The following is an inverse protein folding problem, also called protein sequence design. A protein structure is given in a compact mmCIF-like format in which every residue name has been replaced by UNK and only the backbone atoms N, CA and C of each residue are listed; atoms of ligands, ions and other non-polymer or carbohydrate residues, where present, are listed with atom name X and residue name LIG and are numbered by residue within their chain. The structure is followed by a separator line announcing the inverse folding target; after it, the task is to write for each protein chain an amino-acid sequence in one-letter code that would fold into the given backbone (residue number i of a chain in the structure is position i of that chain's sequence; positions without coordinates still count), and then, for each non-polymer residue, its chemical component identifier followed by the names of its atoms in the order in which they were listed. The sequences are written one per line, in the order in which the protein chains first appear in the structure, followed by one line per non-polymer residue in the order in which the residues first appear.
data_IF_271818691010
#
_entry.id   IF_271818691010
#
_cell.length_a   1.000
_cell.length_b   1.000
_cell.length_c   1.000
_cell.angle_alpha   90.00
_cell.angle_beta   90.00
_cell.angle_gamma   90.00
#
_symmetry.space_group_name_H-M   'P 1'
#
loop_
_entity.id
_entity.type
_entity.pdbx_description
1 polymer ?
#
# COMPACT_ATOMS: atom_id res chain seq x y z
N UNK A 1 -32.08 -12.46 68.32
CA UNK A 1 -32.73 -13.45 67.86
C UNK A 1 -34.16 -12.74 67.53
N UNK A 2 -34.81 -13.37 66.55
CA UNK A 2 -35.74 -13.07 65.83
C UNK A 2 -37.14 -13.17 66.93
N UNK A 3 -37.81 -12.59 67.71
CA UNK A 3 -38.73 -12.84 68.30
C UNK A 3 -39.64 -14.67 68.14
N UNK A 4 -39.50 -15.10 68.56
CA UNK A 4 -39.78 -16.46 68.35
C UNK A 4 -41.23 -16.46 68.30
N UNK A 5 -42.14 -16.97 67.21
CA UNK A 5 -43.64 -16.67 67.02
C UNK A 5 -44.21 -17.70 68.07
N UNK A 6 -43.52 -18.62 68.92
CA UNK A 6 -43.93 -18.50 70.05
C UNK A 6 -43.98 -18.15 71.31
N UNK A 7 -42.68 -17.08 71.23
CA UNK A 7 -42.96 -15.62 72.31
C UNK A 7 -44.42 -14.82 72.09
N UNK A 8 -44.98 -14.27 70.93
CA UNK A 8 -45.73 -13.78 70.42
C UNK A 8 -46.84 -14.71 70.40
N UNK A 9 -47.24 -16.03 70.71
CA UNK A 9 -47.96 -16.66 70.99
C UNK A 9 -48.41 -16.51 72.42
N UNK A 10 -47.40 -17.04 72.98
CA UNK A 10 -47.08 -16.49 74.60
C UNK A 10 -47.89 -15.60 75.20
N UNK A 11 -47.34 -14.36 74.46
CA UNK A 11 -47.72 -13.10 74.88
C UNK A 11 -49.14 -12.50 74.37
N UNK A 12 -49.61 -13.71 73.52
CA UNK A 12 -51.16 -13.22 73.25
C UNK A 12 -51.96 -13.89 74.45
N UNK A 13 -51.75 -15.08 75.13
CA UNK A 13 -52.54 -15.63 75.57
C UNK A 13 -52.71 -15.09 77.14
N UNK A 14 -51.26 -14.26 77.42
CA UNK A 14 -51.31 -13.71 78.37
C UNK A 14 -52.00 -12.30 78.49
N UNK A 15 -52.27 -11.68 77.28
CA UNK A 15 -53.13 -10.75 77.35
C UNK A 15 -54.65 -10.72 77.31
N UNK A 16 -54.74 -12.05 76.89
CA UNK A 16 -56.67 -12.66 76.71
C UNK A 16 -56.77 -12.67 78.28
N UNK A 17 -55.78 -13.53 79.19
CA UNK A 17 -56.28 -13.14 79.99
C UNK A 17 -56.42 -12.08 81.36
N UNK A 18 -55.97 -11.18 80.84
CA UNK A 18 -55.54 -9.69 81.62
C UNK A 18 -56.68 -8.88 80.92
N UNK A 19 -57.00 -8.65 79.80
CA UNK A 19 -57.83 -7.88 78.74
C UNK A 19 -58.67 -8.81 77.86
N UNK A 20 -59.60 -7.97 77.59
CA UNK A 20 -60.74 -8.86 76.37
C UNK A 20 -60.14 -9.26 75.32
N UNK A 21 -60.52 -10.70 74.66
CA UNK A 21 -59.90 -10.87 73.14
C UNK A 21 -59.72 -9.97 72.28
N UNK A 22 -60.82 -9.48 72.27
CA UNK A 22 -60.71 -8.38 71.52
C UNK A 22 -59.76 -7.32 71.48
N UNK A 23 -59.17 -6.86 72.69
CA UNK A 23 -58.70 -5.87 72.65
C UNK A 23 -56.96 -6.60 72.76
N UNK A 24 -56.82 -7.51 73.18
CA UNK A 24 -55.73 -8.23 72.77
C UNK A 24 -55.27 -8.60 71.61
N UNK A 25 -56.47 -8.73 70.67
CA UNK A 25 -56.28 -8.94 69.07
C UNK A 25 -55.32 -7.84 68.58
N UNK A 26 -56.21 -5.96 68.95
CA UNK A 26 -56.25 -5.34 68.53
C UNK A 26 -54.51 -4.69 68.48
N UNK A 27 -53.87 -4.88 69.74
CA UNK A 27 -52.62 -4.73 70.88
C UNK A 27 -51.58 -5.75 69.61
N UNK A 28 -51.59 -6.81 69.74
CA UNK A 28 -51.20 -8.22 69.13
C UNK A 28 -51.27 -7.78 67.56
N UNK A 29 -52.10 -6.84 66.80
CA UNK A 29 -52.13 -6.65 65.39
C UNK A 29 -51.36 -5.12 65.40
N UNK A 30 -51.43 -4.53 66.45
CA UNK A 30 -50.04 -3.14 66.34
C UNK A 30 -48.98 -4.04 66.47
N UNK A 31 -48.06 -4.96 67.20
CA UNK A 31 -46.71 -5.67 67.18
C UNK A 31 -46.83 -5.68 65.70
N UNK A 32 -45.43 -5.05 64.88
CA UNK A 32 -45.35 -5.72 63.65
C UNK A 32 -45.02 -6.82 63.75
N UNK A 33 -45.18 -8.10 62.37
CA UNK A 33 -44.68 -9.35 62.82
C UNK A 33 -43.18 -9.66 62.62
N UNK A 34 -42.18 -8.62 62.08
CA UNK A 34 -40.82 -8.46 61.99
C UNK A 34 -40.18 -7.79 63.07
N UNK A 35 -39.32 -8.06 63.46
CA UNK A 35 -38.20 -7.08 63.77
C UNK A 35 -37.60 -6.05 63.31
N UNK A 36 -37.75 -4.26 64.25
CA UNK A 36 -37.27 -3.53 64.04
C UNK A 36 -35.85 -3.50 63.28
N UNK A 37 -34.86 -4.45 64.23
CA UNK A 37 -33.60 -4.33 64.11
C UNK A 37 -33.38 -4.88 62.85
N UNK A 38 -34.24 -5.53 61.55
CA UNK A 38 -33.52 -6.47 60.73
C UNK A 38 -33.91 -5.53 59.68
N UNK A 39 -34.74 -4.29 59.64
CA UNK A 39 -35.27 -3.42 59.20
C UNK A 39 -34.35 -2.50 58.68
N UNK A 40 -34.13 -2.32 57.27
CA UNK A 40 -32.94 -1.10 56.78
C UNK A 40 -32.96 0.33 57.04
N UNK A 41 -32.19 1.11 57.63
CA UNK A 41 -32.78 2.07 58.28
C UNK A 41 -32.31 3.14 57.21
N UNK A 42 -32.77 4.83 57.24
CA UNK A 42 -32.66 5.59 56.24
C UNK A 42 -30.83 5.73 56.15
N UNK A 43 -29.87 5.67 57.27
CA UNK A 43 -28.67 5.65 57.36
C UNK A 43 -27.65 4.70 56.51
N UNK A 44 -28.17 3.34 56.98
CA UNK A 44 -28.39 2.61 55.54
C UNK A 44 -28.55 2.30 54.67
N UNK A 45 -29.51 3.37 54.07
CA UNK A 45 -29.74 3.74 52.57
C UNK A 45 -28.51 4.41 52.60
N UNK A 46 -28.32 5.29 52.78
CA UNK A 46 -27.40 6.65 52.78
C UNK A 46 -26.23 6.01 52.80
N UNK A 47 -25.83 5.40 53.48
CA UNK A 47 -24.00 4.65 53.41
C UNK A 47 -24.25 3.17 52.27
N UNK A 48 -25.20 3.10 51.98
CA UNK A 48 -24.90 2.06 50.76
C UNK A 48 -25.30 3.05 49.38
N UNK A 49 -25.97 4.28 49.43
CA UNK A 49 -26.01 5.40 48.38
C UNK A 49 -24.54 5.91 47.98
N UNK A 50 -23.80 5.74 49.54
CA UNK A 50 -22.06 7.02 49.14
C UNK A 50 -21.43 5.60 48.86
N UNK A 51 -21.52 4.75 48.89
CA UNK A 51 -20.65 3.36 48.94
C UNK A 51 -20.94 3.14 47.14
N UNK A 52 -22.02 3.31 46.75
CA UNK A 52 -22.45 3.22 45.43
C UNK A 52 -21.99 4.24 44.44
N UNK A 53 -22.23 5.76 44.40
CA UNK A 53 -21.73 6.56 44.12
C UNK A 53 -20.25 6.52 44.18
N UNK A 54 -19.31 6.31 45.27
CA UNK A 54 -17.85 5.82 45.00
C UNK A 54 -17.29 4.86 44.23
N UNK A 55 -18.36 4.00 43.61
CA UNK A 55 -18.07 2.83 43.01
C UNK A 55 -18.50 2.87 41.38
N UNK A 56 -19.06 3.85 40.95
CA UNK A 56 -19.43 4.31 40.01
C UNK A 56 -18.32 5.46 39.78
N UNK A 57 -17.61 6.16 40.65
CA UNK A 57 -16.30 7.65 39.90
C UNK A 57 -15.38 6.68 39.95
N UNK A 58 -15.37 5.70 40.80
CA UNK A 58 -14.06 4.78 40.61
C UNK A 58 -13.85 4.14 39.21
N UNK A 59 -15.61 3.22 39.07
CA UNK A 59 -15.62 2.49 37.41
C UNK A 59 -15.57 3.78 36.17
N UNK A 60 -15.63 5.08 36.36
CA UNK A 60 -15.31 6.12 35.47
C UNK A 60 -14.26 6.10 35.36
N UNK A 61 -13.58 6.41 36.14
CA UNK A 61 -12.00 6.79 36.11
C UNK A 61 -11.24 5.62 35.67
N UNK A 62 -11.40 4.33 36.01
CA UNK A 62 -11.02 3.58 35.24
C UNK A 62 -11.54 3.17 33.63
N UNK A 63 -12.44 3.17 33.25
CA UNK A 63 -13.09 3.57 31.75
C UNK A 63 -12.20 4.51 31.07
N UNK A 64 -11.99 5.49 31.71
CA UNK A 64 -11.36 7.04 31.19
C UNK A 64 -9.90 6.75 30.90
N UNK A 65 -9.18 5.72 31.77
CA UNK A 65 -8.08 5.37 31.45
C UNK A 65 -8.08 4.86 30.82
N UNK A 66 -8.75 3.47 30.97
CA UNK A 66 -8.66 2.69 29.33
C UNK A 66 -8.70 3.15 28.06
N UNK A 67 -9.76 3.75 27.84
CA UNK A 67 -10.47 4.48 26.68
C UNK A 67 -8.96 5.30 26.44
N UNK A 68 -8.45 6.00 27.03
CA UNK A 68 -7.40 7.24 27.01
C UNK A 68 -5.73 6.21 26.69
N UNK A 69 -5.69 5.20 26.99
CA UNK A 69 -4.49 4.10 27.06
C UNK A 69 -5.22 3.56 25.27
N UNK A 70 -6.18 3.27 24.86
CA UNK A 70 -6.62 2.54 23.91
C UNK A 70 -6.40 3.25 22.80
N UNK A 71 -6.66 4.61 22.62
CA UNK A 71 -6.41 5.79 22.11
C UNK A 71 -5.24 5.99 21.37
N UNK A 72 -3.80 6.27 22.60
CA UNK A 72 -2.74 6.54 22.51
C UNK A 72 -2.21 5.25 21.66
N UNK A 73 -3.12 3.89 21.83
CA UNK A 73 -2.27 2.93 21.50
C UNK A 73 -2.53 2.74 20.24
N UNK A 74 -3.64 3.21 19.32
CA UNK A 74 -4.39 2.98 18.14
C UNK A 74 -3.12 4.35 17.03
N UNK A 75 -3.41 5.50 18.19
CA UNK A 75 -1.95 6.71 17.34
C UNK A 75 -1.06 6.53 17.54
N UNK A 76 -0.18 5.70 18.28
CA UNK A 76 1.15 5.17 18.11
C UNK A 76 1.21 3.74 16.86
N UNK A 77 0.35 2.98 16.82
CA UNK A 77 -0.02 2.05 15.35
C UNK A 77 -0.07 2.98 14.57
N UNK A 78 -1.01 3.75 14.52
CA UNK A 78 -1.25 4.59 12.89
C UNK A 78 -0.06 5.05 12.57
N UNK A 79 0.31 6.01 13.12
CA UNK A 79 1.96 6.43 13.05
C UNK A 79 3.00 5.84 12.67
N UNK A 80 3.42 4.57 13.25
CA UNK A 80 4.00 3.74 12.96
C UNK A 80 3.46 2.58 11.17
N UNK A 81 2.42 2.85 11.17
CA UNK A 81 2.16 2.31 9.79
C UNK A 81 2.30 3.08 8.93
N UNK A 82 1.99 4.23 8.90
CA UNK A 82 1.96 5.68 7.82
C UNK A 82 3.72 5.90 7.83
N UNK A 83 4.72 5.42 8.99
CA UNK A 83 5.99 5.84 8.22
C UNK A 83 6.73 4.43 7.72
N UNK A 84 5.53 3.34 8.19
CA UNK A 84 6.01 2.15 7.02
C UNK A 84 5.62 2.32 5.55
N UNK A 85 4.73 2.52 5.28
CA UNK A 85 4.14 3.17 4.14
C UNK A 85 4.83 4.32 3.07
N UNK A 86 5.58 5.00 3.82
CA UNK A 86 6.73 6.22 3.54
C UNK A 86 7.69 5.39 2.91
N UNK A 87 8.17 4.85 4.03
CA UNK A 87 9.36 4.24 3.63
C UNK A 87 9.36 3.25 2.71
N UNK A 88 7.77 2.38 2.44
CA UNK A 88 7.88 1.61 1.20
C UNK A 88 7.44 2.41 -0.14
N UNK A 89 7.18 3.25 -0.35
CA UNK A 89 6.41 4.36 -1.32
C UNK A 89 8.32 4.83 -1.53
N UNK A 90 8.62 5.41 -0.92
CA UNK A 90 9.85 6.03 -1.39
C UNK A 90 10.99 5.33 -1.98
N UNK A 91 11.08 3.89 -1.33
CA UNK A 91 11.76 2.77 -1.93
C UNK A 91 11.52 2.15 -3.19
N UNK A 92 10.05 2.06 -3.45
CA UNK A 92 9.54 1.77 -4.46
C UNK A 92 9.73 3.05 -5.82
N UNK A 93 9.54 3.93 -5.44
CA UNK A 93 9.87 5.30 -6.16
C UNK A 93 11.24 4.59 -6.60
N UNK A 94 12.50 5.35 -6.02
CA UNK A 94 14.24 5.12 -6.07
C UNK A 94 14.27 3.97 -7.40
N UNK A 95 13.13 2.43 -7.00
CA UNK A 95 13.81 1.35 -7.52
C UNK A 95 13.36 2.06 -9.36
N UNK A 96 12.06 2.29 -9.36
CA UNK A 96 11.50 2.86 -10.77
C UNK A 96 12.17 3.84 -11.01
N UNK A 97 12.58 4.86 -10.52
CA UNK A 97 14.08 5.78 -11.22
C UNK A 97 15.50 4.89 -11.84
N UNK A 98 15.62 4.26 -11.03
CA UNK A 98 16.81 3.65 -11.18
C UNK A 98 16.52 2.58 -12.41
N UNK A 99 15.44 1.96 -12.10
CA UNK A 99 14.92 1.11 -13.69
C UNK A 99 15.03 1.51 -14.61
N UNK A 100 13.96 3.23 -14.72
CA UNK A 100 13.98 3.84 -15.83
C UNK A 100 15.22 4.49 -16.75
N UNK A 101 16.24 4.88 -15.95
CA UNK A 101 17.46 5.22 -16.04
C UNK A 101 18.16 4.27 -17.00
N UNK A 102 18.22 3.09 -16.09
CA UNK A 102 18.55 1.88 -17.20
C UNK A 102 18.08 1.52 -18.28
N UNK A 103 17.40 1.65 -18.39
CA UNK A 103 16.11 1.64 -19.68
C UNK A 103 16.36 2.43 -20.80
N UNK A 104 16.73 3.75 -20.39
CA UNK A 104 17.54 4.99 -21.39
C UNK A 104 18.56 4.43 -21.86
N UNK A 105 19.46 4.28 -20.50
CA UNK A 105 20.47 3.58 -20.92
C UNK A 105 20.75 2.73 -22.80
N UNK A 106 20.15 1.82 -21.64
CA UNK A 106 20.18 0.81 -22.59
C UNK A 106 20.03 0.98 -24.46
N UNK A 107 17.90 2.24 -24.12
CA UNK A 107 17.79 2.28 -25.44
C UNK A 107 18.46 3.10 -26.30
N UNK A 108 19.26 4.41 -25.81
CA UNK A 108 20.87 5.37 -26.36
C UNK A 108 22.08 4.52 -26.59
N UNK A 109 22.48 3.41 -25.72
CA UNK A 109 23.72 2.56 -26.65
C UNK A 109 22.50 1.53 -27.83
N UNK A 110 21.61 1.17 -28.02
CA UNK A 110 21.41 0.14 -28.93
C UNK A 110 21.00 1.33 -30.18
N UNK A 111 20.59 2.82 -30.45
CA UNK A 111 20.36 3.43 -30.86
C UNK A 111 21.75 3.95 -31.71
N UNK A 112 22.48 4.44 -30.62
CA UNK A 112 24.09 4.47 -31.52
C UNK A 112 24.47 3.24 -31.46
N UNK A 113 24.74 1.77 -31.34
CA UNK A 113 24.87 0.60 -32.47
C UNK A 113 23.89 1.30 -33.52
N UNK A 114 22.64 0.88 -33.74
CA UNK A 114 22.37 1.19 -35.14
C UNK A 114 22.76 2.45 -36.02
N UNK A 115 22.94 3.86 -35.79
CA UNK A 115 23.82 4.38 -36.40
C UNK A 115 24.76 4.00 -36.68
N UNK A 116 25.53 3.66 -35.71
CA UNK A 116 27.10 3.02 -36.64
C UNK A 116 27.01 2.07 -37.57
N UNK A 117 26.12 1.33 -37.42
CA UNK A 117 25.79 -0.24 -38.29
C UNK A 117 25.05 0.70 -39.83
N UNK A 118 24.61 1.63 -39.84
CA UNK A 118 23.71 2.47 -40.90
C UNK A 118 25.10 3.35 -41.20
N UNK A 119 26.02 3.92 -41.03
CA UNK A 119 27.14 4.36 -41.49
C UNK A 119 28.45 3.84 -42.15
N UNK A 120 28.69 2.12 -41.26
CA UNK A 120 29.27 1.41 -41.84
C UNK A 120 28.65 0.31 -42.74
N UNK A 121 27.12 0.34 -42.83
CA UNK A 121 26.66 -0.33 -44.21
C UNK A 121 26.95 0.78 -45.57
N UNK A 122 26.57 2.28 -45.23
CA UNK A 122 26.79 3.25 -45.80
C UNK A 122 28.25 3.27 -47.06
N UNK A 123 28.96 3.13 -45.77
CA UNK A 123 30.52 3.20 -46.49
C UNK A 123 30.63 1.73 -47.60
N UNK A 124 30.25 0.53 -46.64
CA UNK A 124 30.60 -0.21 -47.84
C UNK A 124 29.62 -0.50 -48.88
N UNK A 125 28.49 0.44 -49.12
CA UNK A 125 27.93 0.40 -50.20
C UNK A 125 28.53 1.70 -51.15
N UNK A 126 29.11 2.73 -50.51
CA UNK A 126 29.88 3.57 -51.38
C UNK A 126 31.21 2.76 -51.85
N UNK A 127 31.78 2.35 -51.34
CA UNK A 127 32.72 1.47 -51.68
C UNK A 127 32.82 0.55 -52.29
N UNK A 128 31.84 -0.19 -52.58
CA UNK A 128 31.39 -1.48 -53.57
C UNK A 128 30.75 -0.68 -54.92
N UNK A 129 30.06 0.15 -54.77
CA UNK A 129 29.97 1.23 -56.00
C UNK A 129 31.36 2.12 -56.54
N UNK A 130 31.85 2.50 -55.75
CA UNK A 130 33.41 3.37 -56.37
C UNK A 130 34.38 2.02 -57.15
N UNK A 131 34.38 0.53 -56.45
CA UNK A 131 35.01 -0.52 -57.26
C UNK A 131 34.35 -0.45 -58.48
N UNK A 132 32.80 -0.71 -58.32
CA UNK A 132 32.16 -1.12 -59.59
C UNK A 132 32.33 -0.29 -60.73
N UNK A 133 32.30 0.61 -60.92
CA UNK A 133 32.23 1.45 -61.10
C UNK A 133 33.96 1.93 -61.91
N UNK A 134 34.80 1.80 -60.97
CA UNK A 134 36.24 2.05 -61.63
C UNK A 134 36.15 0.81 -62.50
N UNK A 135 36.03 -0.30 -62.23
CA UNK A 135 36.58 -1.59 -63.13
C UNK A 135 35.64 -1.30 -64.36
N UNK A 136 34.11 -0.97 -64.08
CA UNK A 136 33.48 -0.61 -65.16
C UNK A 136 34.37 0.46 -66.45
N UNK A 137 34.96 1.47 -65.71
CA UNK A 137 35.46 2.50 -66.42
C UNK A 137 36.79 2.17 -67.40
N UNK A 138 37.90 1.37 -66.26
CA UNK A 138 38.70 0.75 -66.67
C UNK A 138 38.82 0.04 -67.84
N UNK A 139 37.93 -1.08 -67.35
CA UNK A 139 37.38 -1.78 -68.66
C UNK A 139 36.96 -1.36 -70.10
N UNK A 140 36.14 -0.54 -69.94
CA UNK A 140 35.52 -0.02 -71.20
C UNK A 140 36.86 0.87 -71.71
N UNK A 141 37.77 1.46 -70.63
CA UNK A 141 38.44 2.27 -71.58
C UNK A 141 39.61 2.09 -72.26
N UNK A 142 39.85 0.14 -72.15
CA UNK A 142 41.21 0.12 -72.98
C UNK A 142 40.07 -0.75 -74.25
N UNK A 143 39.08 -1.34 -74.22
CA UNK A 143 38.55 -1.66 -75.25
C UNK A 143 38.40 -0.17 -76.57
N UNK A 144 38.53 0.75 -75.92
CA UNK A 144 37.65 2.29 -76.48
C UNK A 144 39.13 2.60 -77.22
N UNK A 145 40.24 2.38 -76.75
CA UNK A 145 41.50 2.84 -77.15
C UNK A 145 42.13 2.07 -77.80
N UNK A 146 41.78 0.34 -77.70
CA UNK A 146 42.43 -0.78 -78.78
C UNK A 146 41.44 -0.19 -79.98
N UNK A 147 40.05 -0.05 -80.13
CA UNK A 147 39.25 0.01 -81.11
C UNK A 147 39.85 1.48 -81.67
N UNK A 148 40.25 2.13 -81.02
CA UNK A 148 40.35 4.00 -81.52
C UNK A 148 42.00 3.84 -82.37
N UNK A 149 42.53 3.08 -81.69
CA UNK A 149 44.32 2.77 -82.55
C UNK A 149 44.00 1.98 -83.62
N UNK A 150 43.75 0.87 -83.24
CA UNK A 150 43.23 -0.27 -84.95
C UNK A 150 42.96 0.48 -85.39
N UNK A 151 41.53 1.45 -85.30
CA UNK A 151 40.52 2.31 -86.32
C UNK A 151 41.54 3.05 -87.11
N UNK A 152 42.51 3.97 -86.53
CA UNK A 152 43.59 4.98 -86.73
C UNK A 152 44.45 4.18 -87.91
N UNK A 153 45.04 3.05 -87.60
CA UNK A 153 46.14 1.99 -88.27
C UNK A 153 45.04 1.39 -89.48
N UNK A 154 44.23 0.99 -89.64
CA UNK A 154 43.33 0.41 -90.42
C UNK A 154 43.29 1.48 -91.90
N UNK A 155 42.72 2.68 -91.07
CA UNK A 155 42.20 3.71 -92.07
C UNK A 155 43.99 4.32 -92.37
N UNK A 156 44.94 4.93 -92.21
CA UNK A 156 46.04 5.38 -92.55
C UNK A 156 46.60 3.99 -93.46
N UNK A 157 45.68 2.77 -93.48
CA UNK A 157 46.80 1.69 -94.10
C UNK A 157 45.49 1.49 -95.78
N UNK A 158 44.57 2.09 -95.46
CA UNK A 158 43.35 2.08 -96.51
C UNK A 158 43.97 3.62 -97.15
N UNK A 159 44.59 4.38 -96.90
CA UNK A 159 45.06 5.80 -97.67
C UNK A 159 46.04 4.91 -98.37
N UNK A 160 47.13 4.17 -97.88
CA UNK A 160 48.20 3.92 -98.49
C UNK A 160 47.92 3.06 -99.87
N UNK A 161 46.95 1.62 -99.44
CA UNK A 161 47.01 1.26 -100.17
C UNK A 161 45.70 1.65 -101.40
N UNK A 162 44.96 2.95 -101.08
CA UNK A 162 44.40 3.51 -102.19
C UNK A 162 45.33 4.10 -103.40
N UNK A 163 46.17 5.02 -102.85
CA UNK A 163 47.89 5.54 -102.91
C UNK A 163 48.21 5.03 -104.26
N UNK A 164 48.74 3.70 -103.65
CA UNK A 164 49.35 2.51 -104.25
C UNK A 164 48.65 1.52 -105.62
N UNK A 165 47.35 1.77 -105.53
CA UNK A 165 46.64 1.04 -106.89
C UNK A 165 45.82 2.41 -107.46
N UNK A 166 45.69 3.63 -107.31
CA UNK A 166 45.15 4.39 -107.96
C UNK A 166 46.23 5.23 -108.75
N UNK A 167 47.33 5.03 -109.03
CA UNK A 167 48.64 5.61 -109.40
C UNK A 167 48.81 5.36 -110.57
#
# INVERSE_FOLDING_TARGET
MAVDEIARQQLRRHLEDVLSEDDATTLMSSLPPVDWADVATKTDLAALGDRLDARLDAWEKRWDDRFGASEKRWDDRFGASEERWDGRFGASEKYWDARFEASEQRWDARHEAMLHRIEASEHRLLATFRGEVNTAITGQTRLIIFALVGGITANTSLVLAAARFGG
#
